data_IF_418140124438
#
_entry.id   IF_418140124438
#
_cell.length_a   1.000
_cell.length_b   1.000
_cell.length_c   1.000
_cell.angle_alpha   90.00
_cell.angle_beta   90.00
_cell.angle_gamma   90.00
#
_symmetry.space_group_name_H-M   'P 1'
#
loop_
_entity.id
_entity.type
_entity.pdbx_description
1 polymer ?
#
# COMPACT_ATOMS: atom_id res chain seq x y z
N UNK A 1 24.14 -8.20 -13.12
CA UNK A 1 24.06 -7.44 -11.97
C UNK A 1 23.21 -6.08 -12.09
N UNK A 2 22.15 -6.63 -11.14
CA UNK A 2 21.35 -5.25 -10.47
C UNK A 2 21.74 -5.28 -8.68
N UNK A 3 22.40 -4.97 -8.43
CA UNK A 3 22.75 -4.20 -6.98
C UNK A 3 22.03 -3.45 -6.63
N UNK A 4 20.66 -3.81 -5.52
CA UNK A 4 19.64 -2.92 -4.90
C UNK A 4 20.70 -2.05 -3.89
N UNK A 5 21.43 -1.10 -4.23
CA UNK A 5 21.95 -0.59 -3.18
C UNK A 5 21.39 0.98 -3.17
N UNK A 6 20.31 1.28 -4.16
CA UNK A 6 19.48 2.01 -3.85
C UNK A 6 17.99 1.56 -3.84
N UNK A 7 17.33 1.16 -3.19
CA UNK A 7 15.77 0.12 -2.96
C UNK A 7 15.08 0.64 -3.57
N UNK A 8 14.82 1.01 -5.22
CA UNK A 8 13.85 1.43 -5.86
C UNK A 8 13.34 0.14 -6.82
N UNK A 9 12.51 -0.03 -7.08
CA UNK A 9 11.59 -0.94 -8.29
C UNK A 9 11.20 -0.28 -9.13
N UNK A 10 11.47 -0.59 -10.56
CA UNK A 10 11.08 0.07 -11.56
C UNK A 10 9.45 -1.39 -11.96
N UNK A 11 8.87 0.11 -11.50
CA UNK A 11 7.28 -0.78 -12.08
C UNK A 11 6.82 -0.62 -13.30
N UNK A 12 6.00 -1.91 -14.08
CA UNK A 12 4.99 -1.67 -15.33
C UNK A 12 4.68 -0.57 -14.86
N UNK A 13 4.29 0.11 -16.55
CA UNK A 13 2.66 1.14 -16.83
C UNK A 13 1.53 0.96 -15.57
N UNK A 14 1.43 -0.46 -16.40
CA UNK A 14 0.36 -1.15 -15.55
C UNK A 14 0.29 -1.16 -14.18
N UNK A 15 1.46 -1.83 -13.24
CA UNK A 15 1.79 -1.74 -12.29
C UNK A 15 1.11 -0.21 -11.42
N UNK A 16 1.68 0.44 -12.11
CA UNK A 16 1.94 1.98 -11.22
C UNK A 16 0.66 2.57 -11.72
N UNK A 17 0.10 2.86 -13.39
CA UNK A 17 -1.08 2.85 -13.08
C UNK A 17 -1.94 2.58 -12.04
N UNK A 18 -2.36 1.19 -11.42
CA UNK A 18 -2.88 0.12 -10.89
C UNK A 18 -2.70 0.77 -9.58
N UNK A 19 -1.79 1.18 -9.20
CA UNK A 19 -1.49 1.49 -7.51
C UNK A 19 -1.81 2.91 -7.90
N UNK A 20 -1.43 4.22 -8.27
CA UNK A 20 -1.88 5.59 -8.05
C UNK A 20 -3.22 5.32 -8.27
N UNK A 21 -4.05 5.06 -9.10
CA UNK A 21 -5.60 5.36 -9.55
C UNK A 21 -6.27 4.73 -8.02
N UNK A 22 -5.36 3.66 -7.16
CA UNK A 22 -6.67 3.22 -5.83
C UNK A 22 -5.82 4.78 -5.15
N UNK A 23 -4.55 4.88 -5.15
CA UNK A 23 -4.12 6.28 -4.30
C UNK A 23 -5.30 7.33 -4.28
N UNK A 24 -5.52 7.91 -5.94
CA UNK A 24 -6.02 8.80 -6.15
C UNK A 24 -7.80 8.96 -5.46
N UNK A 25 -8.00 7.24 -5.83
CA UNK A 25 -9.48 7.17 -5.05
C UNK A 25 -9.54 7.49 -3.32
N UNK A 26 -8.42 6.95 -2.62
CA UNK A 26 -8.19 7.01 -1.41
C UNK A 26 -8.21 8.63 -0.82
N UNK A 27 -7.31 9.88 -1.75
CA UNK A 27 -7.16 10.70 -1.85
C UNK A 27 -8.40 12.05 -1.83
N UNK A 28 -9.08 11.08 -2.68
CA UNK A 28 -10.76 11.91 -3.02
C UNK A 28 -11.79 11.58 -1.32
N UNK A 29 -11.75 10.16 -1.13
CA UNK A 29 -12.27 10.08 0.04
C UNK A 29 -11.81 10.59 1.07
N UNK A 30 -10.22 11.07 1.43
CA UNK A 30 -10.03 12.04 2.81
C UNK A 30 -10.17 13.53 2.31
N UNK A 31 -10.42 13.55 1.26
CA UNK A 31 -10.62 14.98 0.76
C UNK A 31 -12.49 15.36 1.37
N UNK A 32 -13.11 14.30 0.71
CA UNK A 32 -14.34 14.13 1.38
C UNK A 32 -14.76 14.28 2.88
N UNK A 33 -13.77 13.85 3.67
CA UNK A 33 -13.80 13.50 5.21
C UNK A 33 -13.46 15.38 5.70
N UNK A 34 -12.75 16.01 5.02
CA UNK A 34 -12.17 17.58 5.13
C UNK A 34 -13.85 18.42 5.05
N UNK A 35 -13.93 17.92 4.30
CA UNK A 35 -15.60 19.15 3.46
C UNK A 35 -16.32 18.61 4.84
N UNK A 36 -16.55 17.20 5.18
CA UNK A 36 -17.27 17.02 6.31
C UNK A 36 -17.27 17.92 7.65
N UNK A 37 -16.19 17.48 8.10
CA UNK A 37 -15.28 18.08 8.78
C UNK A 37 -15.35 19.91 8.87
N UNK A 38 -15.28 20.92 8.15
CA UNK A 38 -15.49 21.76 7.56
C UNK A 38 -16.90 22.49 7.82
N UNK A 39 -18.15 21.73 6.99
CA UNK A 39 -19.65 21.77 7.06
C UNK A 39 -20.14 20.98 8.78
N UNK A 40 -18.89 20.56 9.74
CA UNK A 40 -19.71 20.35 10.82
C UNK A 40 -20.65 19.44 10.67
N UNK A 41 -20.46 18.26 10.05
CA UNK A 41 -21.49 17.22 10.04
C UNK A 41 -21.35 16.47 10.73
N UNK A 42 -21.98 15.48 11.21
CA UNK A 42 -22.31 14.40 12.56
C UNK A 42 -21.55 13.53 12.51
N UNK A 43 -20.69 13.56 13.58
CA UNK A 43 -19.67 12.74 13.91
C UNK A 43 -19.49 11.36 13.42
N UNK A 44 -20.68 10.36 13.88
CA UNK A 44 -21.03 9.30 13.54
C UNK A 44 -20.68 8.91 12.14
N UNK A 45 -21.18 10.07 10.81
CA UNK A 45 -21.31 9.83 9.48
C UNK A 45 -19.76 9.83 9.29
N UNK A 46 -18.87 10.54 9.57
CA UNK A 46 -17.36 11.08 9.30
C UNK A 46 -16.76 10.20 9.81
N UNK A 47 -16.96 9.05 11.38
CA UNK A 47 -16.58 7.71 11.75
C UNK A 47 -16.62 6.81 10.33
N UNK A 48 -17.50 6.53 9.96
CA UNK A 48 -17.99 5.83 9.07
C UNK A 48 -16.93 5.93 7.54
N UNK A 49 -16.91 7.30 6.99
CA UNK A 49 -16.02 7.79 6.49
C UNK A 49 -14.32 7.62 6.62
N UNK A 50 -14.48 7.52 7.55
CA UNK A 50 -12.76 7.39 7.82
C UNK A 50 -12.53 5.89 7.63
N UNK A 51 -13.51 5.13 8.36
CA UNK A 51 -13.82 3.51 8.05
C UNK A 51 -13.38 3.10 6.44
N UNK A 52 -14.09 3.66 5.63
CA UNK A 52 -14.18 3.29 4.73
C UNK A 52 -12.57 4.18 3.56
N UNK A 53 -11.99 5.16 4.32
CA UNK A 53 -10.60 5.12 3.95
C UNK A 53 -9.50 4.35 4.23
N UNK A 54 -9.45 3.60 5.68
CA UNK A 54 -9.34 2.77 6.34
C UNK A 54 -8.67 1.32 5.61
N UNK A 55 -10.50 0.95 5.29
CA UNK A 55 -10.85 -0.13 4.44
C UNK A 55 -9.90 -0.20 2.60
N UNK A 56 -9.81 1.10 2.40
CA UNK A 56 -9.37 1.24 1.06
C UNK A 56 -8.05 1.62 1.10
N UNK A 57 -7.33 1.67 2.21
CA UNK A 57 -6.14 1.76 2.48
C UNK A 57 -5.43 0.20 2.17
N UNK A 58 -6.07 -0.52 3.30
CA UNK A 58 -5.80 -2.00 3.72
C UNK A 58 -6.09 -2.79 2.67
N UNK A 59 -6.89 -2.58 1.70
CA UNK A 59 -7.07 -2.70 -0.23
C UNK A 59 -5.71 -2.38 -0.66
N UNK A 60 -5.13 -1.66 -0.27
CA UNK A 60 -3.70 -1.09 -1.55
C UNK A 60 -2.66 -1.51 -0.78
N UNK A 61 -2.72 -1.88 0.52
CA UNK A 61 -1.36 -2.49 1.27
C UNK A 61 -1.42 -3.72 0.81
N UNK A 62 -2.36 -4.82 0.23
CA UNK A 62 -2.55 -6.42 0.05
C UNK A 62 -2.20 -6.37 -1.56
N UNK A 63 -2.86 -5.05 -2.22
CA UNK A 63 -2.14 -5.30 -3.66
C UNK A 63 -0.74 -5.18 -3.89
N UNK A 64 -0.33 -3.59 -2.75
CA UNK A 64 1.56 -3.47 -2.84
C UNK A 64 2.29 -4.42 -2.16
N UNK A 65 1.78 -5.37 -1.32
CA UNK A 65 2.56 -6.54 -1.11
C UNK A 65 2.77 -7.15 -1.95
N UNK A 66 1.67 -8.07 -2.36
CA UNK A 66 1.45 -9.29 -3.34
C UNK A 66 2.30 -8.50 -4.37
N UNK A 67 2.72 -7.45 -5.10
CA UNK A 67 3.08 -7.27 -5.80
C UNK A 67 5.13 -7.11 -5.41
N UNK A 68 5.43 -6.78 -3.93
CA UNK A 68 6.50 -6.85 -3.52
C UNK A 68 7.35 -8.87 -3.60
N UNK A 69 5.77 -9.63 -2.77
CA UNK A 69 6.42 -10.84 -2.86
C UNK A 69 6.65 -11.58 -4.35
N UNK A 70 5.90 -11.06 -4.91
CA UNK A 70 5.83 -11.68 -6.70
C UNK A 70 6.79 -11.22 -7.73
N UNK A 71 7.21 -10.12 -7.41
CA UNK A 71 8.77 -9.57 -7.95
C UNK A 71 9.85 -9.52 -7.52
N UNK A 72 9.88 -9.12 -6.19
CA UNK A 72 11.37 -8.76 -5.21
C UNK A 72 11.81 -10.56 -4.68
N UNK A 73 11.09 -10.30 -3.50
CA UNK A 73 11.00 -11.44 -2.81
C UNK A 73 11.04 -12.85 -3.81
N UNK A 74 10.56 -12.80 -4.79
CA UNK A 74 10.33 -14.60 -5.43
C UNK A 74 11.54 -14.50 -6.29
N UNK A 75 12.23 -13.14 -6.57
CA UNK A 75 13.58 -12.97 -7.57
C UNK A 75 14.88 -13.19 -6.86
N UNK A 76 14.55 -13.10 -5.42
CA UNK A 76 15.46 -12.93 -3.99
C UNK A 76 15.47 -14.07 -3.89
N UNK A 77 14.87 -15.04 -3.81
CA UNK A 77 14.65 -16.22 -3.53
C UNK A 77 15.67 -17.28 -4.21
N UNK A 78 15.16 -17.39 -5.51
CA UNK A 78 15.95 -17.69 -6.87
C UNK A 78 17.38 -17.30 -6.98
N UNK A 79 17.61 -16.52 -6.38
CA UNK A 79 19.14 -15.93 -6.28
C UNK A 79 19.55 -16.39 -5.34
N UNK A 80 19.62 -17.08 -4.78
CA UNK A 80 19.71 -17.58 -3.33
C UNK A 80 20.17 -16.39 -2.07
N UNK A 81 19.11 -15.42 -2.44
CA UNK A 81 19.34 -14.34 -1.11
C UNK A 81 17.70 -14.35 -0.26
N UNK A 82 18.21 -15.41 0.45
CA UNK A 82 16.79 -15.57 1.91
C UNK A 82 16.51 -14.59 2.78
N UNK A 83 17.53 -13.48 2.99
CA UNK A 83 17.78 -12.47 3.79
C UNK A 83 16.44 -11.60 3.28
N UNK A 84 15.79 -11.15 2.21
CA UNK A 84 14.45 -10.78 1.72
C UNK A 84 13.14 -11.84 2.69
N UNK A 85 13.48 -13.01 3.00
CA UNK A 85 12.06 -13.76 3.86
C UNK A 85 12.41 -12.90 4.81
N UNK A 86 13.24 -13.14 6.01
CA UNK A 86 13.42 -11.69 7.03
C UNK A 86 13.26 -10.35 6.94
N UNK A 87 13.44 -9.81 5.74
CA UNK A 87 12.94 -8.40 5.22
C UNK A 87 11.20 -8.37 5.44
N UNK A 88 10.93 -9.28 4.62
CA UNK A 88 9.12 -10.07 4.50
C UNK A 88 8.60 -10.03 5.85
N UNK A 89 9.24 -10.91 6.61
CA UNK A 89 8.58 -11.04 7.51
C UNK A 89 8.40 -9.99 8.64
N UNK A 90 9.53 -9.08 8.53
CA UNK A 90 9.71 -8.10 9.49
C UNK A 90 8.19 -7.23 9.36
N UNK A 91 8.33 -7.00 7.74
CA UNK A 91 7.27 -5.94 7.10
C UNK A 91 5.66 -6.29 7.93
N UNK A 92 5.51 -7.72 7.17
CA UNK A 92 4.23 -8.29 7.87
C UNK A 92 4.03 -8.20 9.10
N UNK A 93 4.58 -8.13 10.01
CA UNK A 93 4.56 -8.06 11.79
C UNK A 93 4.22 -6.60 11.51
N UNK A 94 4.62 -5.40 11.16
CA UNK A 94 4.50 -4.20 11.36
C UNK A 94 2.38 -4.01 10.61
N UNK A 95 2.56 -4.91 9.40
CA UNK A 95 1.23 -4.85 8.84
C UNK A 95 0.14 -5.71 9.61
N UNK A 96 0.28 -6.19 10.42
CA UNK A 96 -1.13 -7.13 11.59
C UNK A 96 -1.06 -7.10 12.78
N UNK A 97 -0.26 -5.58 12.92
CA UNK A 97 -0.44 -4.91 14.12
C UNK A 97 -1.92 -3.89 13.91
#
# INVERSE_FOLDING_TARGET
>A
MHQCEVRHKKRTADEQKKLVTRLKRIEGQVRGIQKMVEDDLYCPDILVQVSAVTSALNSFNKELLACHIRDCVATDIRQGKDESIDELVTVLQKLMK
#
